data_IF_621120318957
#
_entry.id   IF_621120318957
#
_cell.length_a   1.000
_cell.length_b   1.000
_cell.length_c   1.000
_cell.angle_alpha   90.00
_cell.angle_beta   90.00
_cell.angle_gamma   90.00
#
_symmetry.space_group_name_H-M   'P 1'
#
loop_
_entity.id
_entity.type
_entity.pdbx_description
1 polymer ?
#
# COMPACT_ATOMS: atom_id res chain seq x y z
N UNK A 1 16.96 -8.11 -9.31
CA UNK A 1 17.11 -6.42 -9.12
C UNK A 1 15.20 -6.00 -8.90
N UNK A 2 15.53 -5.75 -7.55
CA UNK A 2 14.42 -4.66 -7.22
C UNK A 2 14.88 -3.86 -7.11
N UNK A 3 13.87 -2.85 -8.18
CA UNK A 3 14.73 -1.43 -8.47
C UNK A 3 13.19 -0.54 -8.49
N UNK A 4 13.37 0.70 -7.75
CA UNK A 4 12.28 1.63 -8.06
C UNK A 4 12.05 1.71 -9.86
N UNK A 5 10.82 2.70 -10.01
CA UNK A 5 10.59 2.59 -11.05
C UNK A 5 9.92 3.98 -11.54
N UNK A 6 10.22 4.95 -12.28
CA UNK A 6 9.63 6.11 -12.22
C UNK A 6 9.38 5.88 -13.87
N UNK A 7 7.75 6.48 -13.88
CA UNK A 7 6.85 7.01 -15.15
C UNK A 7 6.43 8.59 -14.87
N UNK A 8 7.35 9.04 -15.65
CA UNK A 8 6.80 11.06 -15.68
C UNK A 8 6.73 11.11 -17.19
N UNK A 9 5.72 11.97 -17.03
CA UNK A 9 5.44 12.84 -18.11
C UNK A 9 5.81 14.51 -17.67
N UNK A 10 6.21 15.03 -18.88
CA UNK A 10 6.29 16.57 -18.03
C UNK A 10 7.14 17.27 -19.56
N UNK A 11 7.93 18.25 -18.99
CA UNK A 11 8.19 19.18 -20.70
C UNK A 11 9.18 20.18 -19.79
N UNK A 12 10.76 19.72 -20.97
CA UNK A 12 11.54 20.47 -20.63
C UNK A 12 12.46 20.45 -22.30
N UNK A 13 13.46 21.95 -21.95
CA UNK A 13 14.23 22.18 -23.29
C UNK A 13 15.54 20.94 -22.87
N UNK A 14 16.22 20.19 -23.50
CA UNK A 14 17.13 19.72 -23.64
C UNK A 14 17.84 19.52 -24.66
N UNK A 15 19.22 19.59 -24.16
CA UNK A 15 20.56 19.75 -25.36
C UNK A 15 20.96 18.79 -24.89
N UNK A 16 20.93 17.59 -26.03
CA UNK A 16 22.09 16.64 -26.60
C UNK A 16 23.35 16.41 -27.24
N UNK A 17 24.72 15.89 -26.67
CA UNK A 17 25.24 16.10 -27.90
C UNK A 17 26.38 15.10 -27.41
N UNK A 18 27.05 14.27 -28.72
CA UNK A 18 28.26 13.19 -28.20
C UNK A 18 29.54 14.24 -28.56
N UNK A 19 30.29 13.93 -27.69
CA UNK A 19 31.66 14.51 -28.04
C UNK A 19 32.72 13.69 -29.07
N UNK A 20 34.00 14.14 -28.88
CA UNK A 20 35.18 13.30 -30.22
C UNK A 20 35.47 12.25 -29.04
N UNK A 21 35.00 12.11 -27.58
CA UNK A 21 35.91 10.84 -27.26
C UNK A 21 34.13 10.03 -26.76
N UNK A 22 32.91 10.22 -27.51
CA UNK A 22 32.15 9.30 -27.73
C UNK A 22 31.37 8.86 -26.26
N UNK A 23 31.59 9.87 -25.02
CA UNK A 23 30.76 10.42 -24.40
C UNK A 23 29.45 11.17 -24.61
N UNK A 24 28.47 11.00 -24.10
CA UNK A 24 27.04 11.49 -24.42
C UNK A 24 26.88 12.46 -23.11
N UNK A 25 26.63 13.86 -23.47
CA UNK A 25 26.34 14.91 -22.63
C UNK A 25 24.82 15.12 -23.13
N UNK A 26 24.27 15.29 -21.72
CA UNK A 26 22.84 16.01 -21.46
C UNK A 26 22.69 17.33 -20.65
N UNK A 27 22.57 18.26 -21.43
CA UNK A 27 21.97 19.78 -20.32
C UNK A 27 20.75 19.68 -20.74
N UNK A 28 20.06 20.37 -19.57
CA UNK A 28 18.76 20.96 -19.81
C UNK A 28 17.79 20.69 -18.03
N UNK A 29 17.11 21.03 -17.61
CA UNK A 29 15.58 21.17 -17.03
C UNK A 29 14.48 20.84 -17.60
N UNK A 30 14.09 19.19 -17.25
CA UNK A 30 12.83 18.88 -17.32
C UNK A 30 11.76 19.03 -16.47
N UNK A 31 10.77 19.27 -16.23
CA UNK A 31 9.71 19.98 -15.33
C UNK A 31 8.57 18.42 -15.60
N UNK A 32 8.60 18.12 -14.56
CA UNK A 32 7.19 16.75 -14.55
C UNK A 32 6.03 17.37 -14.34
N UNK A 33 5.08 16.88 -14.93
CA UNK A 33 3.43 17.60 -14.84
C UNK A 33 2.91 16.36 -14.74
N UNK A 34 3.47 15.11 -14.96
CA UNK A 34 2.38 14.01 -13.80
C UNK A 34 3.20 12.76 -13.99
N UNK A 35 2.83 11.86 -12.71
CA UNK A 35 4.30 10.36 -13.09
C UNK A 35 3.33 9.62 -11.93
N UNK A 36 3.75 8.43 -11.83
CA UNK A 36 4.15 7.65 -11.14
C UNK A 36 5.26 7.22 -10.59
N UNK A 37 5.88 7.02 -8.95
CA UNK A 37 6.90 6.71 -8.65
C UNK A 37 6.98 5.03 -7.45
N UNK A 38 7.31 4.17 -8.53
CA UNK A 38 7.36 2.46 -7.21
C UNK A 38 7.95 2.65 -6.56
N UNK A 39 8.05 2.90 -5.08
CA UNK A 39 8.75 2.51 -4.03
C UNK A 39 8.99 1.70 -4.14
N UNK A 40 10.04 0.91 -3.64
CA UNK A 40 10.19 -0.48 -3.48
C UNK A 40 11.18 -0.54 -2.41
N UNK A 41 11.24 -1.54 -1.18
CA UNK A 41 11.62 -1.93 0.13
C UNK A 41 11.96 -3.49 0.15
N UNK A 42 13.03 -4.36 -0.21
CA UNK A 42 13.49 -5.08 -0.03
C UNK A 42 11.89 -6.26 -0.69
N UNK A 43 11.73 -7.45 0.02
CA UNK A 43 10.52 -8.09 -0.20
C UNK A 43 8.82 -7.21 0.33
N UNK A 44 9.23 -6.59 1.26
CA UNK A 44 7.94 -5.82 2.14
C UNK A 44 7.20 -4.94 1.75
N UNK A 45 7.84 -4.07 0.99
CA UNK A 45 7.19 -3.11 0.60
C UNK A 45 7.23 -2.45 -0.83
N UNK A 46 5.93 -2.68 -1.65
CA UNK A 46 6.04 -2.09 -3.12
C UNK A 46 4.51 -1.57 -3.46
N UNK A 47 5.04 -0.27 -3.30
CA UNK A 47 3.75 0.87 -3.44
C UNK A 47 3.95 1.29 -4.81
N UNK A 48 3.44 2.35 -5.50
CA UNK A 48 3.20 3.36 -6.38
C UNK A 48 2.58 4.66 -6.03
N UNK A 49 3.62 5.67 -6.03
CA UNK A 49 3.28 6.79 -5.39
C UNK A 49 2.93 8.11 -6.54
N UNK A 50 1.96 8.79 -6.42
CA UNK A 50 1.74 9.63 -7.39
C UNK A 50 2.43 10.96 -7.63
N UNK A 51 3.63 11.14 -8.28
CA UNK A 51 4.17 12.27 -8.74
C UNK A 51 3.17 13.83 -8.59
N UNK A 52 3.16 14.51 -8.01
CA UNK A 52 2.75 16.01 -7.87
C UNK A 52 3.57 16.20 -9.06
N UNK A 53 2.65 17.57 -9.48
CA UNK A 53 2.75 18.16 -10.46
C UNK A 53 4.13 19.46 -9.75
N UNK A 54 5.48 19.62 -11.03
CA UNK A 54 5.99 20.74 -10.75
C UNK A 54 7.35 20.08 -9.84
N UNK A 55 7.76 19.29 -9.83
CA UNK A 55 8.70 18.33 -9.75
C UNK A 55 10.14 18.62 -10.80
N UNK A 56 11.04 18.40 -11.01
CA UNK A 56 12.31 18.61 -11.84
C UNK A 56 12.97 17.94 -11.99
N UNK A 57 14.18 17.37 -12.96
CA UNK A 57 14.94 16.77 -13.03
C UNK A 57 16.23 17.50 -13.79
N UNK A 58 17.42 17.85 -13.63
CA UNK A 58 18.41 18.39 -14.16
C UNK A 58 19.51 18.08 -14.64
N UNK A 59 20.40 18.34 -15.68
CA UNK A 59 21.47 17.48 -16.27
C UNK A 59 22.44 18.39 -16.62
N UNK A 60 23.47 18.17 -15.62
CA UNK A 60 24.76 19.14 -15.80
C UNK A 60 25.68 18.57 -16.62
N UNK A 61 25.75 17.56 -17.42
CA UNK A 61 26.40 16.73 -18.36
C UNK A 61 26.45 15.45 -18.79
N UNK A 62 26.65 14.62 -17.83
CA UNK A 62 26.48 13.24 -17.70
C UNK A 62 24.83 12.98 -17.41
N UNK A 63 24.62 11.84 -18.37
CA UNK A 63 23.15 11.72 -18.65
C UNK A 63 23.00 10.50 -17.45
N UNK A 64 23.93 10.22 -16.53
CA UNK A 64 23.20 8.84 -15.22
C UNK A 64 23.43 9.87 -14.01
N UNK A 65 24.31 11.41 -14.42
CA UNK A 65 24.54 11.81 -13.07
C UNK A 65 23.20 13.23 -12.69
N UNK A 66 21.92 12.61 -13.07
CA UNK A 66 20.60 13.95 -13.37
C UNK A 66 20.59 14.30 -11.57
N UNK A 67 20.18 15.73 -11.21
CA UNK A 67 19.43 16.00 -9.70
C UNK A 67 18.18 15.80 -10.39
N UNK A 68 17.61 15.33 -9.44
CA UNK A 68 16.53 15.26 -9.12
C UNK A 68 15.87 16.22 -7.70
N UNK A 69 14.61 16.96 -8.00
CA UNK A 69 13.66 17.62 -6.80
C UNK A 69 12.37 16.94 -7.06
N UNK A 70 11.62 16.17 -6.46
CA UNK A 70 10.01 15.91 -6.75
C UNK A 70 9.60 15.45 -5.89
N UNK A 71 7.93 15.64 -5.62
CA UNK A 71 7.45 15.49 -4.41
C UNK A 71 6.09 14.25 -5.22
N UNK A 72 6.09 13.49 -4.11
CA UNK A 72 5.21 12.05 -4.63
C UNK A 72 4.08 11.98 -3.35
N UNK A 73 2.64 11.53 -3.46
CA UNK A 73 2.31 10.95 -2.20
C UNK A 73 1.56 9.49 -2.98
N UNK A 74 1.56 8.59 -1.71
CA UNK A 74 0.55 7.60 -1.97
C UNK A 74 -0.61 7.34 -0.50
N UNK A 75 -1.95 7.59 -1.57
CA UNK A 75 -2.96 8.26 -0.68
C UNK A 75 -3.79 6.28 -0.48
N UNK A 76 -4.27 7.05 1.29
CA UNK A 76 -4.92 5.84 1.82
C UNK A 76 -6.01 5.93 2.74
N UNK A 77 -6.78 5.37 3.16
CA UNK A 77 -7.94 5.51 4.66
C UNK A 77 -7.56 4.45 5.18
N UNK A 78 -7.15 5.31 6.52
CA UNK A 78 -6.93 4.25 8.06
C UNK A 78 -7.79 5.46 9.16
N UNK A 79 -7.88 4.85 10.28
CA UNK A 79 -8.56 5.35 11.33
C UNK A 79 -7.42 6.06 12.25
N UNK A 80 -7.81 7.29 12.86
CA UNK A 80 -7.31 8.11 13.59
C UNK A 80 -6.98 8.01 15.08
N UNK A 81 -7.78 6.86 15.17
CA UNK A 81 -8.29 6.22 16.72
C UNK A 81 -6.75 6.45 17.20
N UNK A 82 -5.98 5.34 17.27
CA UNK A 82 -4.74 5.06 17.72
C UNK A 82 -3.57 6.03 17.99
N UNK A 83 -3.97 7.19 17.31
CA UNK A 83 -3.14 7.98 17.97
C UNK A 83 -3.75 9.46 18.78
N UNK A 84 -5.21 9.73 18.68
CA UNK A 84 -5.56 10.50 19.11
C UNK A 84 -5.97 10.13 20.47
N UNK A 85 -5.70 11.47 21.38
CA UNK A 85 -6.00 11.16 22.47
C UNK A 85 -7.01 10.66 23.23
N UNK A 86 -6.98 9.90 24.65
CA UNK A 86 -7.92 8.54 24.70
C UNK A 86 -9.30 9.40 25.13
N UNK A 87 -9.59 10.53 25.43
CA UNK A 87 -10.62 11.38 25.88
C UNK A 87 -11.47 11.59 24.30
N UNK A 88 -10.93 11.99 23.33
CA UNK A 88 -11.66 12.41 21.95
C UNK A 88 -11.35 10.80 21.17
N UNK A 89 -10.63 9.50 21.11
CA UNK A 89 -10.17 8.55 20.67
C UNK A 89 -11.75 8.10 20.09
N UNK A 90 -12.54 7.74 20.21
CA UNK A 90 -13.79 7.23 20.44
C UNK A 90 -14.53 7.88 18.80
N UNK A 91 -14.08 9.06 19.17
CA UNK A 91 -14.97 10.31 17.82
C UNK A 91 -13.86 9.59 16.40
N UNK A 92 -12.92 8.90 16.60
CA UNK A 92 -11.94 8.96 15.44
C UNK A 92 -11.36 7.62 14.97
N UNK A 93 -12.62 6.60 15.19
CA UNK A 93 -12.87 5.46 15.03
C UNK A 93 -13.18 5.28 13.06
N UNK A 94 -13.75 6.56 12.66
CA UNK A 94 -14.39 6.18 11.19
C UNK A 94 -12.88 6.50 10.46
N UNK A 95 -12.36 6.43 9.41
CA UNK A 95 -11.72 6.25 8.36
C UNK A 95 -11.96 7.93 7.96
N UNK A 96 -10.09 8.23 7.95
CA UNK A 96 -9.95 9.72 7.49
C UNK A 96 -8.86 9.01 6.26
N UNK A 97 -8.71 10.22 5.55
CA UNK A 97 -7.79 10.10 4.25
C UNK A 97 -6.26 10.82 4.68
N UNK A 98 -5.53 9.60 4.44
CA UNK A 98 -4.21 9.98 4.88
C UNK A 98 -3.52 9.62 3.49
N UNK A 99 -2.21 10.56 3.34
CA UNK A 99 -1.73 10.56 2.39
C UNK A 99 -0.20 10.20 3.07
N UNK A 100 0.85 9.46 2.63
CA UNK A 100 1.86 9.01 2.74
C UNK A 100 2.77 10.14 2.12
N UNK A 101 3.20 10.99 2.01
CA UNK A 101 4.40 11.93 1.41
C UNK A 101 5.75 11.65 0.85
N UNK A 102 6.23 12.07 -0.06
CA UNK A 102 8.00 11.28 0.06
C UNK A 102 8.08 12.70 -1.03
N UNK A 103 9.71 13.04 -0.35
CA UNK A 103 10.51 14.03 -1.21
C UNK A 103 11.74 13.16 -1.78
N UNK A 104 11.62 13.18 -2.88
CA UNK A 104 12.76 12.25 -3.32
C UNK A 104 14.02 13.72 -4.13
N UNK A 105 14.80 13.74 -3.48
CA UNK A 105 15.69 15.09 -3.74
C UNK A 105 17.48 14.53 -4.17
N UNK A 106 18.19 15.37 -4.48
CA UNK A 106 19.94 14.91 -5.02
C UNK A 106 20.00 13.88 -6.61
N UNK A 107 20.46 12.61 -6.20
CA UNK A 107 21.15 11.84 -7.69
C UNK A 107 19.65 10.88 -8.17
N UNK A 108 19.42 11.01 -9.32
CA UNK A 108 18.32 10.51 -9.95
C UNK A 108 18.01 9.19 -9.83
N UNK A 109 19.52 8.39 -9.61
CA UNK A 109 19.94 7.11 -9.52
C UNK A 109 19.75 6.43 -8.61
N UNK A 110 20.01 7.12 -7.67
CA UNK A 110 19.67 6.89 -6.17
C UNK A 110 19.44 7.94 -5.28
N UNK A 111 18.31 8.71 -5.14
CA UNK A 111 17.75 10.15 -4.39
C UNK A 111 17.51 9.75 -3.11
N UNK A 112 17.82 10.78 -2.32
CA UNK A 112 17.22 11.01 -1.32
C UNK A 112 16.36 11.13 -1.08
N UNK A 113 15.62 10.13 0.13
CA UNK A 113 14.32 9.88 0.60
C UNK A 113 13.79 10.27 1.75
N UNK A 114 12.95 11.52 1.52
CA UNK A 114 12.35 12.37 2.89
C UNK A 114 10.90 11.49 2.81
N UNK A 115 10.08 11.09 3.84
CA UNK A 115 9.05 10.83 3.95
C UNK A 115 8.14 12.20 4.87
N UNK A 116 6.88 11.98 4.67
CA UNK A 116 6.11 13.33 5.55
C UNK A 116 4.66 12.07 5.45
N UNK A 117 3.78 12.86 6.20
CA UNK A 117 2.14 12.02 6.50
C UNK A 117 1.29 13.45 6.44
N UNK A 118 0.65 13.50 5.51
CA UNK A 118 -0.34 14.60 5.41
C UNK A 118 -2.00 14.04 5.62
N UNK A 119 -3.00 14.83 6.15
CA UNK A 119 -4.66 14.59 6.03
C UNK A 119 -4.96 15.76 5.36
N UNK A 120 -5.27 15.45 3.96
CA UNK A 120 -5.48 16.06 3.02
C UNK A 120 -7.20 17.28 3.86
N UNK A 121 -7.81 16.27 4.17
CA UNK A 121 -9.43 16.48 4.37
C UNK A 121 -9.40 16.45 5.90
N UNK A 122 -8.27 16.09 7.16
CA UNK A 122 -9.05 16.39 8.13
C UNK A 122 -9.05 17.49 8.95
N UNK A 123 -9.36 17.83 10.35
CA UNK A 123 -9.61 19.06 10.56
C UNK A 123 -8.27 19.26 11.61
N UNK A 124 -7.99 20.59 11.98
CA UNK A 124 -6.67 21.21 12.57
C UNK A 124 -6.04 20.36 13.40
N UNK A 125 -7.27 19.97 14.39
CA UNK A 125 -6.53 18.85 15.69
C UNK A 125 -5.83 17.65 15.20
N UNK A 126 -6.74 16.96 14.22
CA UNK A 126 -6.16 15.66 13.50
C UNK A 126 -4.70 15.92 12.96
N UNK A 127 -4.73 17.02 12.22
CA UNK A 127 -3.53 17.40 11.35
C UNK A 127 -2.03 17.80 12.96
N UNK A 128 -2.90 18.50 13.64
CA UNK A 128 -1.53 18.91 15.31
C UNK A 128 -0.92 17.97 15.54
N UNK A 129 -2.27 16.66 16.08
CA UNK A 129 -1.76 14.99 16.79
C UNK A 129 -1.11 14.42 15.75
N UNK A 130 -0.97 14.30 14.19
CA UNK A 130 -0.40 13.52 13.37
C UNK A 130 1.27 13.99 13.34
N UNK A 131 1.45 15.85 13.23
CA UNK A 131 2.49 16.30 13.62
C UNK A 131 3.76 16.29 14.74
N UNK A 132 2.82 16.34 15.88
CA UNK A 132 3.16 15.62 16.85
C UNK A 132 3.60 14.39 16.78
N UNK A 133 2.82 13.56 16.81
CA UNK A 133 3.79 11.70 16.55
C UNK A 133 4.77 11.79 15.41
N UNK A 134 4.90 12.68 14.64
CA UNK A 134 6.01 12.74 13.58
C UNK A 134 7.04 13.32 13.81
N UNK A 135 6.86 13.92 15.37
CA UNK A 135 8.17 14.83 15.78
C UNK A 135 9.70 14.68 15.77
N UNK A 136 10.16 13.67 14.80
CA UNK A 136 11.32 13.26 14.49
C UNK A 136 11.54 12.25 13.46
N UNK A 137 12.54 12.31 13.15
CA UNK A 137 12.65 11.57 11.23
C UNK A 137 12.24 9.84 11.81
N UNK A 138 12.80 8.85 12.81
CA UNK A 138 12.62 7.82 13.82
C UNK A 138 11.07 7.46 13.78
N UNK A 139 10.53 8.41 14.19
CA UNK A 139 8.92 8.22 14.43
C UNK A 139 8.03 8.39 13.64
N UNK A 140 8.58 9.70 12.71
CA UNK A 140 8.34 9.66 11.20
C UNK A 140 8.10 8.69 10.39
N UNK A 141 9.55 7.75 10.32
CA UNK A 141 9.77 6.42 9.44
C UNK A 141 8.64 5.35 9.96
N UNK A 142 8.80 5.18 11.38
CA UNK A 142 7.78 3.96 11.98
C UNK A 142 6.65 4.61 11.51
N UNK A 143 5.66 5.55 11.83
CA UNK A 143 4.48 5.66 11.44
C UNK A 143 4.23 5.48 9.85
N UNK A 144 4.95 6.25 9.02
CA UNK A 144 5.66 5.73 7.86
C UNK A 144 5.30 4.28 7.08
N UNK A 145 5.90 3.49 7.68
CA UNK A 145 6.35 2.25 7.68
C UNK A 145 5.13 1.63 7.93
N UNK A 146 4.42 1.87 9.12
CA UNK A 146 3.36 1.45 9.59
C UNK A 146 2.08 1.40 8.62
N UNK A 147 1.88 2.96 7.94
CA UNK A 147 1.18 3.06 7.27
C UNK A 147 1.32 2.43 5.62
N UNK A 148 2.33 2.05 5.14
CA UNK A 148 2.30 0.97 3.97
C UNK A 148 2.57 0.01 4.28
N UNK A 149 2.48 -0.68 5.31
CA UNK A 149 2.46 -2.23 5.67
C UNK A 149 1.20 -2.66 5.89
N UNK A 150 1.05 -1.62 7.38
CA UNK A 150 -0.04 -2.68 8.15
C UNK A 150 -1.53 -1.27 7.76
N UNK A 151 -1.27 -0.18 6.91
CA UNK A 151 -2.62 0.72 6.55
C UNK A 151 -3.21 1.39 8.00
N UNK A 152 -2.44 1.41 8.90
CA UNK A 152 -3.15 2.10 10.39
C UNK A 152 -1.83 2.72 10.65
N UNK A 153 -1.74 3.75 11.65
CA UNK A 153 -1.17 3.90 12.83
C UNK A 153 -0.69 3.64 13.69
N UNK A 154 0.08 3.25 14.31
CA UNK A 154 0.68 2.70 15.63
C UNK A 154 0.81 3.84 16.83
N UNK A 155 0.37 3.50 17.89
CA UNK A 155 0.51 4.32 19.21
C UNK A 155 1.50 5.02 19.23
N UNK A 156 1.78 5.73 20.02
CA UNK A 156 3.12 6.59 20.48
C UNK A 156 3.99 5.56 21.65
N UNK A 157 3.08 4.73 22.57
CA UNK A 157 3.47 3.73 23.90
C UNK A 157 4.36 2.53 23.12
N UNK A 158 4.55 2.31 21.69
CA UNK A 158 5.22 1.58 21.52
C UNK A 158 6.54 1.68 20.84
N UNK A 159 7.08 1.84 22.13
CA UNK A 159 8.47 1.74 21.95
C UNK A 159 9.19 0.44 21.23
N UNK A 160 8.57 0.17 20.03
CA UNK A 160 9.17 -1.17 19.43
C UNK A 160 10.61 -0.99 19.20
N UNK A 161 11.44 0.17 19.52
CA UNK A 161 13.06 0.03 18.79
C UNK A 161 13.56 0.29 20.09
N UNK A 162 14.35 -1.44 20.68
CA UNK A 162 15.43 -1.46 21.51
C UNK A 162 16.45 -0.80 21.07
N UNK A 163 17.11 0.22 21.68
CA UNK A 163 18.14 1.46 21.31
C UNK A 163 19.61 0.35 21.51
N UNK A 164 19.38 0.32 20.11
CA UNK A 164 20.74 -0.50 19.49
C UNK A 164 21.14 -0.32 17.96
N UNK A 165 21.10 1.07 17.78
CA UNK A 165 22.31 0.52 16.25
C UNK A 165 23.04 1.96 16.15
N UNK A 166 24.29 1.83 16.04
CA UNK A 166 25.74 2.41 16.17
C UNK A 166 25.37 3.15 14.21
N UNK A 167 25.90 4.56 14.35
CA UNK A 167 25.66 5.31 13.21
C UNK A 167 27.09 4.80 12.26
N UNK A 168 26.63 3.95 10.74
CA UNK A 168 27.53 3.41 10.66
C UNK A 168 27.15 4.99 9.37
N UNK A 169 28.66 5.57 9.41
CA UNK A 169 29.26 6.67 8.48
C UNK A 169 29.42 6.16 6.91
N UNK A 170 27.92 6.04 5.83
CA UNK A 170 28.79 5.24 4.48
C UNK A 170 27.63 4.49 4.14
N UNK A 171 26.34 4.26 4.64
CA UNK A 171 25.15 3.60 4.53
C UNK A 171 24.28 4.04 3.68
N UNK A 172 24.05 4.02 2.42
CA UNK A 172 22.89 4.45 1.57
C UNK A 172 21.30 4.52 2.26
N UNK A 173 20.80 6.09 2.22
CA UNK A 173 19.17 6.04 2.78
C UNK A 173 18.15 4.71 2.93
N UNK A 174 18.84 4.06 1.53
CA UNK A 174 17.69 2.60 1.85
C UNK A 174 18.33 1.41 2.29
N UNK A 175 19.59 1.72 2.60
CA UNK A 175 20.31 0.44 3.51
C UNK A 175 19.56 1.01 5.05
N UNK A 176 19.90 2.44 5.39
CA UNK A 176 19.49 2.76 6.54
C UNK A 176 18.03 2.20 6.87
N UNK A 177 17.02 2.74 6.15
CA UNK A 177 15.57 2.68 5.98
C UNK A 177 15.56 0.92 5.87
N UNK A 178 16.01 0.67 5.36
CA UNK A 178 15.85 -1.23 5.43
C UNK A 178 16.30 -1.69 7.09
N UNK A 179 16.85 -1.17 7.88
CA UNK A 179 17.69 -2.30 9.14
C UNK A 179 16.24 -1.38 9.81
N UNK A 180 15.93 -0.23 10.08
CA UNK A 180 14.90 0.27 11.00
C UNK A 180 13.76 -0.36 10.72
N UNK A 181 13.21 -0.67 9.24
CA UNK A 181 12.33 -1.41 9.26
C UNK A 181 12.58 -2.87 9.45
N UNK A 182 13.18 -3.80 9.19
CA UNK A 182 13.49 -4.87 9.65
C UNK A 182 13.11 -5.25 10.92
N UNK A 183 13.53 -4.09 11.91
CA UNK A 183 13.63 -4.14 13.27
C UNK A 183 12.02 -4.25 13.49
N UNK A 184 11.64 -3.20 12.97
CA UNK A 184 10.13 -2.81 13.05
C UNK A 184 9.32 -3.95 12.53
N UNK A 185 9.90 -4.86 11.86
CA UNK A 185 8.56 -5.95 11.15
C UNK A 185 8.99 -6.68 12.22
N UNK A 186 9.95 -7.02 12.42
CA UNK A 186 10.73 -8.33 14.10
C UNK A 186 9.97 -7.99 14.78
N UNK A 187 9.89 -6.84 15.51
CA UNK A 187 8.80 -6.94 16.69
C UNK A 187 7.53 -7.05 16.12
N UNK A 188 6.81 -6.43 15.10
CA UNK A 188 5.52 -7.06 14.79
C UNK A 188 5.74 -8.54 14.85
N UNK A 189 6.32 -8.92 14.27
CA UNK A 189 6.88 -10.68 13.72
C UNK A 189 6.68 -11.93 15.34
N UNK A 190 7.01 -10.97 15.94
CA UNK A 190 7.01 -11.29 17.30
C UNK A 190 6.17 -11.24 18.50
N UNK A 191 5.16 -10.29 18.23
CA UNK A 191 3.47 -9.88 18.65
C UNK A 191 2.64 -10.70 17.80
N UNK A 192 3.37 -11.22 16.48
CA UNK A 192 2.41 -11.74 15.43
C UNK A 192 2.48 -13.04 15.39
N UNK A 193 3.59 -13.98 16.05
CA UNK A 193 3.94 -15.66 16.12
C UNK A 193 2.43 -15.87 15.76
N UNK A 194 1.97 -16.42 14.62
CA UNK A 194 0.95 -17.04 13.76
C UNK A 194 1.50 -18.29 14.15
N UNK A 195 1.70 -18.87 15.18
CA UNK A 195 1.73 -20.34 15.62
C UNK A 195 0.29 -20.79 16.35
N UNK A 196 -0.26 -21.87 15.05
CA UNK A 196 -1.03 -22.23 15.74
C UNK A 196 -0.80 -23.32 16.58
N UNK A 197 -1.42 -23.06 17.77
CA UNK A 197 -1.70 -24.10 19.01
C UNK A 197 -2.61 -23.18 19.93
N UNK A 198 -3.91 -23.85 19.50
CA UNK A 198 -4.57 -24.17 20.18
C UNK A 198 -4.89 -24.35 21.48
N UNK A 199 -4.78 -23.40 22.34
CA UNK A 199 -4.95 -24.09 23.74
C UNK A 199 -6.38 -23.59 24.37
N UNK A 200 -7.13 -24.37 24.89
CA UNK A 200 -8.64 -24.31 25.32
C UNK A 200 -8.05 -23.63 26.91
N UNK A 201 -8.43 -22.15 26.81
CA UNK A 201 -8.01 -21.47 28.70
C UNK A 201 -7.17 -20.72 29.00
N UNK A 202 -7.35 -19.30 28.67
CA UNK A 202 -7.56 -18.59 30.09
C UNK A 202 -8.15 -16.94 29.39
N UNK A 203 -8.72 -16.09 30.20
CA UNK A 203 -9.10 -15.11 30.00
C UNK A 203 -7.81 -13.95 29.00
N UNK A 204 -8.49 -13.99 27.73
CA UNK A 204 -8.20 -13.11 27.32
C UNK A 204 -8.14 -11.74 28.07
N UNK A 205 -7.12 -11.06 28.44
CA UNK A 205 -6.50 -9.21 28.43
C UNK A 205 -7.28 -8.58 27.59
N UNK A 206 -7.84 -7.42 28.34
CA UNK A 206 -8.98 -6.36 27.28
C UNK A 206 -7.31 -5.41 26.26
N UNK A 207 -6.48 -5.86 26.26
CA UNK A 207 -5.73 -5.24 25.12
C UNK A 207 -6.17 -5.72 24.02
N UNK A 208 -5.96 -4.44 23.10
CA UNK A 208 -6.33 -4.04 22.06
C UNK A 208 -5.94 -5.12 20.84
N UNK A 209 -6.39 -6.28 20.50
CA UNK A 209 -5.93 -6.78 19.51
C UNK A 209 -5.98 -6.57 18.16
N UNK A 210 -5.27 -5.68 16.65
CA UNK A 210 -5.61 -5.16 16.02
C UNK A 210 -4.91 -6.16 14.69
N UNK A 211 -6.06 -7.36 14.26
CA UNK A 211 -5.35 -8.16 13.62
C UNK A 211 -5.23 -7.69 12.09
N UNK A 212 -4.16 -7.55 11.46
CA UNK A 212 -3.69 -6.74 9.77
C UNK A 212 -2.99 -8.49 9.46
N UNK A 213 -3.65 -9.09 8.68
CA UNK A 213 -3.29 -10.02 7.71
C UNK A 213 -3.41 -10.38 6.76
N UNK A 214 -1.99 -10.00 5.90
CA UNK A 214 -2.29 -9.90 4.21
C UNK A 214 -1.65 -11.24 4.56
N UNK A 215 -2.02 -12.62 3.96
CA UNK A 215 -1.27 -13.89 3.72
C UNK A 215 -2.23 -14.09 2.47
N UNK A 216 -0.80 -14.53 1.25
CA UNK A 216 -0.84 -15.41 0.13
C UNK A 216 -0.77 -16.55 0.51
N UNK A 217 -1.35 -17.38 0.77
CA UNK A 217 -1.99 -18.61 1.17
C UNK A 217 -2.52 -19.34 -0.13
N UNK A 218 -2.09 -20.63 -0.06
CA UNK A 218 -2.98 -21.85 -1.33
C UNK A 218 -1.98 -21.86 -2.47
N UNK A 219 -1.21 -21.48 -2.59
CA UNK A 219 -0.28 -20.77 -4.00
C UNK A 219 -0.80 -19.58 -4.65
N UNK A 220 -0.73 -18.59 -3.66
CA UNK A 220 -1.54 -17.16 -4.51
C UNK A 220 -2.65 -17.08 -4.70
N UNK A 221 -3.77 -17.58 -4.22
CA UNK A 221 -4.54 -17.90 -4.45
C UNK A 221 -5.98 -17.01 -3.55
N UNK A 222 -5.76 -17.26 -1.82
CA UNK A 222 -6.44 -16.67 -1.18
C UNK A 222 -5.83 -15.04 -0.90
N UNK A 223 -6.30 -14.17 -0.99
CA UNK A 223 -6.14 -13.07 -0.17
C UNK A 223 -7.06 -12.55 0.36
N UNK A 224 -6.59 -12.11 1.71
CA UNK A 224 -7.15 -11.94 2.18
C UNK A 224 -6.99 -10.62 3.19
N UNK A 225 -6.84 -9.35 3.13
CA UNK A 225 -6.76 -8.34 3.40
C UNK A 225 -8.24 -7.92 4.49
N UNK A 226 -7.55 -8.12 5.74
CA UNK A 226 -8.66 -7.10 6.91
C UNK A 226 -7.75 -6.27 7.78
N UNK A 227 -8.46 -5.61 8.22
CA UNK A 227 -8.23 -4.42 9.31
C UNK A 227 -9.13 -4.24 10.14
N UNK A 228 -9.24 -5.34 11.11
CA UNK A 228 -10.01 -5.49 12.30
C UNK A 228 -9.71 -4.84 13.67
N UNK A 229 -10.35 -3.79 13.94
CA UNK A 229 -10.14 -3.26 15.61
C UNK A 229 -11.46 -3.27 16.23
N UNK A 230 -10.64 -3.40 17.50
CA UNK A 230 -11.94 -4.13 18.65
C UNK A 230 -11.79 -2.27 19.60
N UNK A 231 -12.98 -1.91 19.78
CA UNK A 231 -13.18 -0.95 20.15
C UNK A 231 -13.46 -1.07 21.54
N UNK A 232 -12.94 -0.63 22.49
CA UNK A 232 -12.90 -0.69 24.16
C UNK A 232 -14.43 -0.58 24.07
N UNK A 233 -15.42 -1.61 25.01
CA UNK A 233 -16.33 -1.12 25.92
C UNK A 233 -16.71 -0.47 26.53
N UNK A 234 -17.17 0.82 25.95
CA UNK A 234 -18.00 1.99 26.88
C UNK A 234 -19.21 1.49 27.84
N UNK A 235 -18.68 1.55 29.46
CA UNK A 235 -19.07 1.18 30.77
C UNK A 235 -20.77 1.17 31.00
N UNK A 236 -20.87 1.84 30.09
CA UNK A 236 -22.60 2.27 29.81
C UNK A 236 -23.33 1.25 28.70
N UNK A 237 -22.66 1.14 27.65
CA UNK A 237 -23.73 -0.11 26.68
C UNK A 237 -22.62 -1.10 26.59
N UNK A 238 -23.31 -2.55 27.12
CA UNK A 238 -22.95 -3.56 26.77
C UNK A 238 -23.44 -4.62 25.92
N UNK A 239 -22.92 -4.09 24.23
CA UNK A 239 -22.98 -4.51 23.72
C UNK A 239 -21.71 -4.86 22.97
N UNK A 240 -21.31 -6.06 23.46
CA UNK A 240 -19.99 -7.11 22.93
C UNK A 240 -19.24 -7.79 21.62
N UNK A 241 -20.18 -6.92 20.76
CA UNK A 241 -19.92 -7.35 19.16
C UNK A 241 -20.06 -6.34 18.53
N UNK A 242 -19.62 -5.22 18.57
CA UNK A 242 -19.15 -4.21 17.46
C UNK A 242 -18.04 -4.06 17.40
N UNK A 243 -17.78 -5.55 16.41
CA UNK A 243 -16.65 -5.34 15.63
C UNK A 243 -16.59 -3.91 14.69
N UNK A 244 -15.36 -3.17 14.56
CA UNK A 244 -15.32 -2.17 13.49
C UNK A 244 -13.88 -2.60 12.86
N UNK A 245 -14.25 -2.86 11.34
CA UNK A 245 -12.94 -3.10 10.77
C UNK A 245 -13.82 -3.37 9.12
N UNK A 246 -12.88 -3.47 8.60
CA UNK A 246 -12.85 -3.60 6.74
C UNK A 246 -12.48 -5.07 6.68
N UNK A 247 -13.28 -5.91 6.19
CA UNK A 247 -12.46 -7.28 5.33
C UNK A 247 -12.52 -7.57 4.10
N UNK A 248 -11.72 -7.49 3.42
CA UNK A 248 -11.75 -8.16 1.94
C UNK A 248 -11.04 -9.13 2.15
N UNK A 249 -11.51 -10.10 0.65
CA UNK A 249 -11.64 -12.04 0.79
C UNK A 249 -11.34 -11.35 -1.07
N UNK A 250 -10.71 -12.43 -1.38
CA UNK A 250 -9.95 -12.86 -2.82
C UNK A 250 -9.53 -13.69 -3.22
N UNK A 251 -10.29 -14.52 -3.72
CA UNK A 251 -10.14 -15.88 -4.16
C UNK A 251 -10.36 -16.42 -5.46
N UNK A 252 -8.72 -16.63 -5.88
CA UNK A 252 -8.76 -17.23 -7.15
C UNK A 252 -9.20 -18.85 -7.83
N UNK A 253 -10.22 -18.69 -8.10
CA UNK A 253 -10.84 -19.79 -8.76
C UNK A 253 -9.91 -20.61 -10.17
N UNK A 254 -10.07 -19.91 -10.75
CA UNK A 254 -9.14 -20.13 -11.98
C UNK A 254 -7.24 -20.53 -11.37
N UNK A 255 -6.80 -21.59 -12.00
CA UNK A 255 -5.62 -21.74 -11.92
C UNK A 255 -4.84 -20.39 -13.00
N UNK A 256 -5.24 -20.15 -13.59
CA UNK A 256 -4.36 -18.87 -14.38
C UNK A 256 -4.87 -16.97 -13.69
N UNK A 257 -5.75 -17.29 -12.95
CA UNK A 257 -6.20 -16.50 -12.13
C UNK A 257 -6.98 -14.92 -12.98
N UNK A 258 -7.75 -15.74 -13.53
CA UNK A 258 -8.56 -15.04 -14.86
C UNK A 258 -10.40 -14.74 -14.02
N UNK A 259 -10.43 -15.32 -13.10
CA UNK A 259 -11.55 -15.57 -12.77
C UNK A 259 -11.38 -15.83 -10.93
N UNK A 260 -11.80 -15.04 -10.09
CA UNK A 260 -11.86 -14.62 -9.18
C UNK A 260 -12.81 -14.01 -8.31
N UNK A 261 -13.12 -14.39 -7.22
CA UNK A 261 -14.23 -14.12 -6.20
C UNK A 261 -14.08 -13.26 -5.84
N UNK A 262 -14.92 -12.43 -5.14
CA UNK A 262 -14.58 -10.61 -4.32
C UNK A 262 -15.54 -11.07 -3.06
N UNK A 263 -15.25 -11.02 -1.39
CA UNK A 263 -16.24 -10.21 -0.53
C UNK A 263 -15.44 -9.45 -0.08
N UNK A 264 -16.37 -8.12 0.34
CA UNK A 264 -15.93 -7.33 1.28
C UNK A 264 -16.66 -7.02 2.12
N UNK A 265 -16.57 -5.97 3.05
CA UNK A 265 -16.92 -5.28 3.97
C UNK A 265 -15.94 -4.45 4.06
N UNK A 266 -16.76 -2.58 4.23
CA UNK A 266 -15.66 -1.49 4.07
C UNK A 266 -16.54 -0.80 4.73
N UNK A 267 -15.89 0.04 5.97
CA UNK A 267 -17.14 1.00 6.50
C UNK A 267 -16.59 2.33 5.83
N UNK A 268 -17.85 2.79 5.72
CA UNK A 268 -18.12 4.15 5.02
C UNK A 268 -18.35 5.30 5.77
N UNK A 269 -17.15 6.34 5.07
CA UNK A 269 -17.23 7.50 5.61
C UNK A 269 -18.67 8.64 6.06
N UNK A 270 -18.45 8.48 7.49
CA UNK A 270 -19.77 9.10 8.30
C UNK A 270 -19.90 11.24 7.91
N UNK A 271 -20.06 10.90 6.99
CA UNK A 271 -21.15 12.47 6.58
C UNK A 271 -22.17 13.31 7.59
N UNK A 272 -21.95 14.22 7.82
CA UNK A 272 -22.19 14.84 8.92
C UNK A 272 -23.63 15.56 8.44
N UNK A 273 -23.83 15.94 7.48
CA UNK A 273 -24.56 16.41 6.72
C UNK A 273 -25.50 15.10 6.08
N UNK A 274 -25.62 14.09 6.32
CA UNK A 274 -26.30 13.36 5.38
C UNK A 274 -26.38 11.89 6.83
N UNK A 275 -26.93 12.00 8.22
CA UNK A 275 -27.51 11.21 8.33
C UNK A 275 -28.11 9.51 9.01
N UNK A 276 -28.58 9.69 7.17
CA UNK A 276 -28.69 8.63 6.47
C UNK A 276 -28.14 7.57 6.29
N UNK A 277 -26.80 7.17 5.98
CA UNK A 277 -25.74 6.30 5.53
C UNK A 277 -25.94 5.10 6.16
N UNK A 278 -25.28 4.38 5.74
CA UNK A 278 -24.83 3.20 5.87
C UNK A 278 -23.55 3.45 6.03
N UNK A 279 -23.79 2.55 7.50
CA UNK A 279 -22.18 2.80 8.09
C UNK A 279 -21.26 1.53 7.55
N UNK A 280 -21.95 0.66 6.82
CA UNK A 280 -20.71 -0.13 6.11
C UNK A 280 -21.45 -1.12 4.73
N UNK A 281 -20.61 -0.58 3.12
CA UNK A 281 -20.68 -1.26 2.60
C UNK A 281 -20.01 -2.69 2.33
N UNK A 282 -21.33 -3.59 2.27
CA UNK A 282 -20.68 -5.01 1.91
C UNK A 282 -21.30 -5.66 1.01
N UNK A 283 -20.49 -6.09 -0.41
CA UNK A 283 -20.69 -6.52 -1.63
C UNK A 283 -19.85 -8.27 -1.61
N UNK A 284 -20.84 -8.58 -2.23
CA UNK A 284 -19.97 -10.24 -2.77
C UNK A 284 -20.25 -10.49 -4.53
N UNK A 285 -19.22 -10.92 -5.02
CA UNK A 285 -18.98 -10.73 -6.33
C UNK A 285 -18.19 -11.71 -7.25
N UNK A 286 -18.03 -11.98 -8.20
CA UNK A 286 -17.17 -12.71 -9.27
C UNK A 286 -17.19 -11.79 -9.93
N UNK A 287 -15.36 -11.86 -10.44
CA UNK A 287 -15.15 -10.85 -11.81
C UNK A 287 -14.25 -12.00 -12.67
N UNK A 288 -14.03 -11.68 -14.10
CA UNK A 288 -13.64 -12.80 -14.84
C UNK A 288 -12.54 -11.74 -15.72
N UNK A 289 -11.57 -11.41 -15.56
CA UNK A 289 -10.61 -10.88 -17.07
C UNK A 289 -10.07 -12.01 -17.63
N UNK A 290 -10.45 -11.65 -18.83
CA UNK A 290 -9.14 -12.49 -19.93
C UNK A 290 -9.04 -11.87 -21.22
N UNK A 291 -7.93 -11.24 -21.84
CA UNK A 291 -7.28 -10.68 -22.69
C UNK A 291 -7.69 -11.47 -24.23
N UNK A 292 -8.35 -11.12 -25.04
CA UNK A 292 -8.77 -11.65 -26.53
C UNK A 292 -8.29 -10.68 -27.36
N UNK A 293 -8.31 -11.63 -28.38
CA UNK A 293 -8.04 -10.81 -29.76
C UNK A 293 -9.38 -10.67 -30.85
N UNK A 294 -10.25 -11.74 -30.60
CA UNK A 294 -11.68 -11.97 -31.33
C UNK A 294 -12.93 -11.91 -30.12
N UNK A 295 -13.93 -11.92 -30.73
CA UNK A 295 -15.06 -11.99 -29.57
C UNK A 295 -15.44 -13.10 -30.11
N UNK A 296 -15.17 -14.16 -31.01
CA UNK A 296 -15.28 -15.68 -30.32
C UNK A 296 -14.22 -16.48 -29.54
N UNK A 297 -12.91 -16.32 -29.52
CA UNK A 297 -12.13 -16.32 -28.72
C UNK A 297 -12.53 -15.91 -27.29
N UNK A 298 -12.97 -14.97 -26.85
CA UNK A 298 -13.75 -14.91 -25.66
C UNK A 298 -14.83 -15.25 -25.54
N UNK A 299 -15.81 -15.77 -25.95
CA UNK A 299 -16.90 -16.81 -25.47
C UNK A 299 -16.30 -17.81 -25.68
N UNK A 300 -15.90 -18.48 -26.90
CA UNK A 300 -14.61 -19.55 -26.30
C UNK A 300 -14.14 -19.93 -24.73
N UNK A 301 -13.36 -19.19 -24.45
CA UNK A 301 -12.63 -19.21 -23.60
C UNK A 301 -13.88 -18.77 -22.42
N UNK A 302 -14.56 -18.13 -22.28
CA UNK A 302 -15.44 -18.24 -21.28
C UNK A 302 -16.43 -19.22 -21.14
N UNK A 303 -17.15 -20.24 -22.33
CA UNK A 303 -17.41 -21.15 -21.95
C UNK A 303 -16.61 -22.53 -21.64
N UNK A 304 -15.44 -22.27 -21.88
CA UNK A 304 -14.13 -23.54 -20.91
C UNK A 304 -14.20 -23.55 -19.49
N UNK A 305 -15.05 -22.13 -18.63
CA UNK A 305 -14.91 -21.93 -17.68
C UNK A 305 -15.99 -23.16 -16.75
N UNK A 306 -17.17 -23.29 -17.61
CA UNK A 306 -18.24 -23.75 -17.14
C UNK A 306 -18.01 -25.04 -17.66
N UNK A 307 -17.01 -25.80 -18.38
CA UNK A 307 -16.83 -27.16 -19.05
C UNK A 307 -16.06 -27.72 -17.82
N UNK A 308 -16.65 -29.45 -17.98
CA UNK A 308 -15.78 -30.42 -17.23
C UNK A 308 -14.23 -30.64 -18.53
N UNK A 309 -13.24 -30.52 -17.37
CA UNK A 309 -11.84 -30.57 -17.48
C UNK A 309 -11.39 -31.80 -19.01
N UNK A 310 -12.57 -32.49 -19.21
CA UNK A 310 -12.42 -33.83 -20.57
C UNK A 310 -12.54 -32.82 -21.66
N UNK A 311 -13.71 -31.43 -21.57
CA UNK A 311 -14.24 -30.89 -22.82
C UNK A 311 -13.31 -29.16 -22.83
N UNK A 312 -12.44 -28.98 -21.98
CA UNK A 312 -11.95 -28.10 -22.88
C UNK A 312 -11.56 -27.61 -23.82
N UNK A 313 -11.86 -26.60 -24.85
CA UNK A 313 -11.48 -26.31 -25.83
C UNK A 313 -9.89 -25.84 -25.91
N UNK A 314 -8.85 -26.57 -26.68
CA UNK A 314 -7.61 -25.84 -25.97
C UNK A 314 -7.48 -25.13 -27.38
N UNK A 315 -7.69 -24.95 -28.29
CA UNK A 315 -7.46 -23.69 -29.26
C UNK A 315 -8.64 -22.75 -29.68
N UNK A 316 -9.10 -21.95 -29.05
CA UNK A 316 -9.70 -20.81 -28.70
C UNK A 316 -9.36 -19.64 -30.08
N UNK A 317 -8.11 -19.24 -30.48
CA UNK A 317 -7.32 -18.48 -30.63
C UNK A 317 -7.35 -18.48 -32.83
N UNK A 318 -7.97 -19.88 -32.99
CA UNK A 318 -8.25 -19.60 -34.62
C UNK A 318 -9.59 -19.31 -34.73
N UNK A 319 -9.38 -18.38 -36.18
CA UNK A 319 -10.78 -18.10 -36.45
C UNK A 319 -11.74 -18.98 -37.24
N UNK A 320 -11.56 -20.27 -37.74
CA UNK A 320 -12.01 -21.26 -38.12
C UNK A 320 -11.97 -22.64 -37.35
N UNK A 321 -11.91 -22.55 -35.85
CA UNK A 321 -12.62 -23.54 -35.33
C UNK A 321 -13.33 -23.48 -34.65
N UNK A 322 -14.72 -23.48 -35.24
CA UNK A 322 -16.50 -23.69 -34.84
C UNK A 322 -16.47 -25.38 -34.87
N UNK A 323 -15.24 -26.24 -35.09
CA UNK A 323 -15.85 -27.45 -35.14
C UNK A 323 -14.50 -28.17 -34.77
N UNK A 324 -14.32 -28.49 -33.22
CA UNK A 324 -13.80 -29.46 -32.73
C UNK A 324 -13.57 -29.19 -31.34
N UNK A 325 -14.53 -29.03 -30.57
CA UNK A 325 -14.83 -29.14 -29.28
C UNK A 325 -14.98 -30.41 -28.82
N UNK A 326 -13.94 -31.32 -28.06
CA UNK A 326 -15.09 -32.78 -28.09
C UNK A 326 -16.03 -32.43 -26.70
#
# INVERSE_FOLDING_TARGET
>A
MVGDLMKSRGNGDMRFFIDETLDFNLFGNYQITSGEYLFTLKDFINKKFNVKPGGTITWFGDPYNAKLDLNAYYPLKTSLYNIMPSIERDNWTHKSNVHVDIHLQNDLMNPDIEFDISLPKAEETAKQTVKNLIYNEEAKNQQVFSLLILNKFIPENQNIISENTSRTNGATTSEVLSNQLGNMISSFTDEFEIGFNYSPGDSISDDELSIVMSTQQFNDRLLINTNLGVAPSNALNKDPNSFIGDVDVEYKLSRDGNLRLHAFNESNEYDLSNQSQSRYTQGVGAYYKQSFNSFGELFCEMTNIFRRKSNKCNQCDEPKSTRECP
#
